data_IF_612903328512
#
_entry.id   IF_612903328512
#
_cell.length_a   1.000
_cell.length_b   1.000
_cell.length_c   1.000
_cell.angle_alpha   90.00
_cell.angle_beta   90.00
_cell.angle_gamma   90.00
#
_symmetry.space_group_name_H-M   'P 1'
#
loop_
_entity.id
_entity.type
_entity.pdbx_description
1 polymer ?
#
# COMPACT_ATOMS: atom_id res chain seq x y z
N UNK A 1 -9.78 6.18 -11.46
CA UNK A 1 -11.40 5.61 -10.46
C UNK A 1 -11.03 6.55 -9.20
N UNK A 2 -12.06 7.13 -8.71
CA UNK A 2 -12.36 8.00 -7.59
C UNK A 2 -12.89 6.98 -6.48
N UNK A 3 -11.90 7.52 -4.95
CA UNK A 3 -12.91 7.23 -3.99
C UNK A 3 -14.02 7.35 -3.81
N UNK A 4 -14.69 6.54 -3.29
CA UNK A 4 -15.92 6.88 -2.70
C UNK A 4 -16.42 8.00 -2.71
N UNK A 5 -17.83 8.54 -2.95
CA UNK A 5 -18.33 10.03 -2.96
C UNK A 5 -18.31 10.23 -0.99
N UNK A 6 -18.40 9.51 -0.17
CA UNK A 6 -18.36 9.74 1.26
C UNK A 6 -16.73 10.07 1.77
N UNK A 7 -15.78 9.71 0.85
CA UNK A 7 -14.54 9.90 1.35
C UNK A 7 -14.11 10.64 0.53
N UNK A 8 -14.53 11.23 -0.70
CA UNK A 8 -13.80 12.10 -1.96
C UNK A 8 -12.97 13.13 -0.97
N UNK A 9 -14.28 13.90 0.00
CA UNK A 9 -13.55 15.45 0.03
C UNK A 9 -12.54 15.22 1.27
N UNK A 10 -12.46 13.99 1.86
CA UNK A 10 -11.03 13.88 3.03
C UNK A 10 -9.90 13.38 2.50
N UNK A 11 -10.02 12.98 1.33
CA UNK A 11 -8.90 12.22 0.65
C UNK A 11 -8.53 13.28 -0.82
N UNK A 12 -8.99 14.10 -0.97
CA UNK A 12 -8.61 14.50 -2.09
C UNK A 12 -7.47 15.69 -1.51
N UNK A 13 -6.16 15.09 -2.55
CA UNK A 13 -4.92 15.53 -2.56
C UNK A 13 -4.40 14.60 -2.05
N UNK A 14 -4.25 13.66 -1.70
CA UNK A 14 -4.02 12.44 -1.00
C UNK A 14 -3.24 11.74 -1.99
N UNK A 15 -2.14 11.16 -1.67
CA UNK A 15 -1.93 10.41 -2.92
C UNK A 15 -2.12 9.11 -3.03
N UNK A 16 -2.73 8.70 -3.96
CA UNK A 16 -3.46 7.61 -4.44
C UNK A 16 -2.28 6.35 -4.38
N UNK A 17 -2.18 4.85 -3.89
CA UNK A 17 -1.30 3.79 -4.20
C UNK A 17 -2.00 2.48 -3.96
N UNK A 18 -0.95 1.77 -4.41
CA UNK A 18 -1.97 0.16 -3.79
C UNK A 18 -2.37 -0.18 -5.61
N UNK A 19 -3.18 -1.25 -5.70
CA UNK A 19 -3.56 -1.96 -6.22
C UNK A 19 -4.28 -0.68 -8.25
N UNK A 20 -5.72 -0.13 -7.23
CA UNK A 20 -5.76 0.99 -8.33
C UNK A 20 -4.43 1.86 -8.68
N UNK A 21 -3.38 2.76 -8.18
CA UNK A 21 -2.74 3.03 -8.84
C UNK A 21 -2.18 2.37 -9.78
N UNK A 22 -1.60 1.12 -9.30
CA UNK A 22 -0.85 0.45 -10.28
C UNK A 22 -1.92 -0.08 -11.59
N UNK A 23 -2.97 -0.13 -11.61
CA UNK A 23 -3.85 -0.56 -12.64
C UNK A 23 -3.98 0.56 -13.58
N UNK A 24 -3.60 2.09 -13.15
CA UNK A 24 -3.68 2.71 -13.82
C UNK A 24 -2.04 3.62 -14.84
N UNK A 25 -1.19 2.65 -14.97
CA UNK A 25 0.14 2.81 -15.43
C UNK A 25 -0.13 2.47 -16.61
N UNK A 26 1.21 3.45 -17.60
CA UNK A 26 1.12 2.63 -18.60
C UNK A 26 1.17 1.49 -19.17
N UNK A 27 0.72 1.09 -20.05
CA UNK A 27 1.49 -0.91 -20.62
C UNK A 27 2.50 -0.44 -21.41
N UNK A 28 3.21 -1.62 -21.33
CA UNK A 28 4.46 -1.79 -21.74
C UNK A 28 4.10 -2.97 -22.98
N UNK A 29 5.22 -3.52 -23.41
CA UNK A 29 5.04 -4.78 -24.54
C UNK A 29 4.72 -5.69 -23.98
N UNK A 30 5.46 -6.09 -23.18
CA UNK A 30 5.08 -7.68 -22.32
C UNK A 30 3.65 -7.41 -21.59
N UNK A 31 3.27 -6.51 -20.54
CA UNK A 31 2.42 -6.43 -19.72
C UNK A 31 1.52 -5.25 -19.61
N UNK A 32 -0.05 -5.42 -19.49
CA UNK A 32 -1.34 -4.69 -19.63
C UNK A 32 -1.34 -4.23 -18.36
N UNK A 33 -1.20 -3.21 -17.35
CA UNK A 33 -1.77 -3.38 -15.74
C UNK A 33 -3.18 -2.89 -15.53
N UNK A 34 -4.11 -2.54 -16.91
CA UNK A 34 -5.41 -2.69 -16.75
C UNK A 34 -5.99 -4.18 -17.01
N UNK A 35 -5.16 -5.11 -17.65
CA UNK A 35 -5.89 -5.65 -17.89
C UNK A 35 -5.47 -7.19 -16.75
N UNK A 36 -4.30 -7.04 -16.59
CA UNK A 36 -4.28 -7.75 -15.45
C UNK A 36 -4.58 -7.54 -13.85
N UNK A 37 -4.29 -6.19 -13.51
CA UNK A 37 -4.61 -5.75 -12.18
C UNK A 37 -6.05 -4.95 -12.52
N UNK A 38 -6.56 -3.93 -12.92
CA UNK A 38 -7.51 -3.20 -13.37
C UNK A 38 -9.05 -4.14 -13.21
N UNK A 39 -9.02 -5.06 -14.44
CA UNK A 39 -10.16 -6.11 -14.56
C UNK A 39 -11.08 -6.78 -12.56
N UNK A 40 -9.64 -7.13 -12.50
CA UNK A 40 -9.89 -7.74 -10.74
C UNK A 40 -10.11 -6.71 -10.11
N UNK A 41 -10.48 -5.14 -10.07
CA UNK A 41 -10.88 -4.15 -8.46
C UNK A 41 -12.60 -4.12 -9.07
N UNK A 42 -12.82 -4.30 -8.13
CA UNK A 42 -14.41 -4.25 -8.02
C UNK A 42 -15.02 -2.73 -7.11
N UNK A 43 -15.70 -2.32 -7.36
CA UNK A 43 -16.35 -1.06 -6.95
C UNK A 43 -15.85 -0.85 -5.86
N UNK A 44 -16.05 -1.89 -4.68
CA UNK A 44 -15.49 -1.58 -3.25
C UNK A 44 -14.07 -2.32 -2.72
N UNK A 45 -13.56 -2.27 -4.09
CA UNK A 45 -12.02 -2.97 -3.09
C UNK A 45 -10.70 -2.08 -3.48
N UNK A 46 -10.07 -2.26 -2.44
CA UNK A 46 -8.74 -1.02 -2.56
C UNK A 46 -8.49 0.11 -2.80
N UNK A 47 -9.01 1.42 -2.22
CA UNK A 47 -8.71 2.68 -2.07
C UNK A 47 -7.85 2.68 -0.99
N UNK A 48 -6.70 2.93 -1.06
CA UNK A 48 -5.30 3.08 -0.23
C UNK A 48 -5.00 4.32 -0.55
N UNK A 49 -4.92 5.10 -0.04
CA UNK A 49 -4.37 6.42 0.34
C UNK A 49 -2.95 6.55 0.90
N UNK A 50 -2.37 7.80 0.87
CA UNK A 50 -1.41 7.74 1.23
C UNK A 50 -0.80 9.88 1.99
N UNK A 51 -0.19 9.72 3.03
CA UNK A 51 -0.32 11.38 3.37
C UNK A 51 0.74 11.50 4.33
N UNK A 52 1.65 13.01 4.69
CA UNK A 52 2.73 13.24 5.65
C UNK A 52 1.89 12.95 6.87
N UNK A 53 2.38 12.38 7.58
CA UNK A 53 2.31 12.07 9.49
C UNK A 53 2.07 13.56 9.59
N UNK A 54 1.36 13.81 10.81
CA UNK A 54 1.37 15.20 11.19
C UNK A 54 0.42 15.00 12.70
N UNK A 55 0.21 15.74 13.41
CA UNK A 55 -0.98 15.54 14.48
C UNK A 55 -1.75 16.01 14.00
N UNK A 56 -2.07 17.43 13.23
CA UNK A 56 -3.47 17.63 12.74
C UNK A 56 -3.70 17.03 11.39
N UNK A 57 -3.25 15.97 10.65
CA UNK A 57 -3.67 14.78 9.91
C UNK A 57 -4.49 13.77 10.51
N UNK A 58 -3.90 13.38 11.88
CA UNK A 58 -4.31 12.33 12.49
C UNK A 58 -5.75 12.78 12.93
N UNK A 59 -5.65 13.89 13.54
CA UNK A 59 -6.88 14.15 14.36
C UNK A 59 -7.96 14.67 13.33
N UNK A 60 -8.00 15.60 12.32
CA UNK A 60 -8.94 15.43 10.82
C UNK A 60 -9.51 14.22 10.66
N UNK A 61 -8.56 12.93 10.24
CA UNK A 61 -8.93 11.29 9.82
C UNK A 61 -10.25 11.27 11.31
N UNK A 62 -9.80 10.93 12.52
CA UNK A 62 -10.23 11.11 13.42
C UNK A 62 -11.71 11.03 13.55
N UNK A 63 -11.75 12.85 13.38
CA UNK A 63 -12.70 13.77 13.49
C UNK A 63 -13.91 13.08 12.15
N UNK A 64 -13.50 12.63 11.06
CA UNK A 64 -13.51 12.28 10.20
C UNK A 64 -14.05 10.71 10.34
N UNK A 65 -13.96 10.38 11.48
CA UNK A 65 -14.61 9.08 11.69
C UNK A 65 -13.93 7.97 11.31
N UNK A 66 -12.54 8.14 10.65
CA UNK A 66 -11.39 6.90 10.49
C UNK A 66 -10.99 6.60 11.76
N UNK A 67 -10.92 5.09 11.93
CA UNK A 67 -10.25 4.44 12.99
C UNK A 67 -9.14 4.28 12.99
N UNK A 68 -7.94 3.80 14.27
CA UNK A 68 -6.86 2.66 13.75
C UNK A 68 -7.45 1.57 14.37
N UNK A 69 -7.12 0.61 13.67
CA UNK A 69 -7.75 -1.11 14.34
C UNK A 69 -6.75 -1.36 15.94
N UNK A 70 -7.65 -1.71 16.49
CA UNK A 70 -7.47 -1.80 17.88
C UNK A 70 -6.31 -3.43 18.29
N UNK A 71 -6.26 -4.08 17.51
CA UNK A 71 -5.64 -5.16 17.25
C UNK A 71 -4.08 -5.29 16.90
N UNK A 72 -3.49 -3.36 16.47
CA UNK A 72 -2.52 -3.38 15.96
C UNK A 72 -1.51 -2.42 17.20
N UNK A 73 -2.19 -2.25 18.46
CA UNK A 73 -1.77 -1.20 19.83
C UNK A 73 -0.55 -1.88 20.61
N UNK A 74 0.52 -1.48 19.98
CA UNK A 74 2.25 -1.63 21.34
C UNK A 74 2.38 -0.26 21.88
N UNK A 75 2.03 -0.41 23.23
CA UNK A 75 2.34 0.67 23.67
C UNK A 75 1.55 2.15 23.74
N UNK A 76 0.31 2.00 23.91
CA UNK A 76 -0.33 3.09 23.99
C UNK A 76 -0.18 4.23 23.12
N UNK A 77 0.27 4.16 21.76
CA UNK A 77 0.95 5.41 20.95
C UNK A 77 0.96 5.04 19.52
N UNK A 78 1.15 3.44 19.29
CA UNK A 78 1.77 3.21 17.93
C UNK A 78 0.85 1.90 17.17
N UNK A 79 0.46 2.57 16.09
CA UNK A 79 -1.00 1.37 15.31
C UNK A 79 0.14 0.75 14.57
N UNK A 80 0.66 -0.73 14.72
CA UNK A 80 1.18 -1.62 14.10
C UNK A 80 0.87 -2.87 14.16
N UNK A 81 0.31 -3.45 13.17
CA UNK A 81 0.73 -4.53 12.23
C UNK A 81 0.59 -4.80 10.71
N UNK A 82 1.13 -4.69 10.15
CA UNK A 82 1.56 -5.39 9.12
C UNK A 82 2.92 -6.08 8.96
N UNK A 83 3.49 -6.47 9.98
CA UNK A 83 5.13 -6.99 9.48
C UNK A 83 5.37 -7.99 8.72
N UNK A 84 4.14 -8.02 7.52
CA UNK A 84 4.06 -8.85 6.06
C UNK A 84 4.39 -7.41 5.01
N UNK A 85 4.65 -6.67 5.12
CA UNK A 85 5.27 -5.43 4.48
C UNK A 85 6.82 -5.50 4.68
N UNK A 86 7.77 -5.47 3.81
CA UNK A 86 9.32 -5.23 3.75
C UNK A 86 9.12 -4.22 4.57
N UNK A 87 10.12 -3.87 5.96
CA UNK A 87 10.58 -2.90 6.89
C UNK A 87 10.34 -1.87 5.81
N UNK A 88 9.45 -0.81 5.74
CA UNK A 88 8.61 0.40 5.03
C UNK A 88 9.33 1.26 6.18
N UNK A 89 10.53 2.18 5.86
CA UNK A 89 10.91 3.59 7.01
C UNK A 89 10.21 4.28 6.63
N UNK A 90 9.43 4.16 6.05
CA UNK A 90 8.26 5.50 5.81
C UNK A 90 6.88 5.67 6.40
N UNK A 91 6.53 4.12 6.77
CA UNK A 91 5.41 3.62 7.11
C UNK A 91 5.02 4.52 8.94
N UNK A 92 4.40 5.39 9.42
CA UNK A 92 4.00 6.05 10.52
C UNK A 92 2.77 5.38 11.32
N UNK A 93 1.50 5.07 10.03
CA UNK A 93 0.17 4.73 10.77
C UNK A 93 -1.03 4.42 10.14
N UNK A 94 -1.48 3.62 10.27
CA UNK A 94 -2.86 3.34 9.21
C UNK A 94 -3.70 3.39 9.85
N UNK A 95 -5.34 4.49 9.35
CA UNK A 95 -6.47 4.54 9.37
C UNK A 95 -6.98 4.31 7.96
N UNK A 96 -8.58 3.58 9.01
CA UNK A 96 -9.25 2.97 7.93
C UNK A 96 -10.83 3.28 8.35
N UNK A 97 -11.58 3.76 7.38
CA UNK A 97 -13.11 3.73 7.36
C UNK A 97 -13.64 2.79 6.41
N UNK A 98 -14.48 2.41 7.14
CA UNK A 98 -15.93 1.58 6.49
C UNK A 98 -17.26 2.18 6.37
N UNK A 99 -17.61 2.55 5.27
CA UNK A 99 -19.02 2.76 5.34
C UNK A 99 -19.91 2.32 3.93
N UNK A 100 -21.04 2.00 4.22
CA UNK A 100 -21.86 1.03 2.89
C UNK A 100 -21.23 -0.25 2.23
N UNK A 101 -20.25 -0.68 3.16
CA UNK A 101 -19.42 -2.57 2.81
C UNK A 101 -18.18 -1.93 1.41
N UNK A 102 -18.04 -0.36 1.82
CA UNK A 102 -16.69 0.18 1.05
C UNK A 102 -15.66 0.62 1.99
N UNK A 103 -14.56 0.36 2.17
CA UNK A 103 -13.38 0.46 2.36
C UNK A 103 -12.31 1.58 2.02
N UNK A 104 -11.72 2.07 3.06
CA UNK A 104 -10.81 3.73 2.25
C UNK A 104 -9.47 3.55 3.76
N UNK A 105 -8.55 3.28 2.81
CA UNK A 105 -7.57 2.74 3.93
C UNK A 105 -6.49 4.34 3.73
N UNK A 106 -5.91 4.73 4.88
CA UNK A 106 -4.76 5.80 4.99
C UNK A 106 -3.65 5.61 5.57
N UNK A 107 -2.62 5.38 4.86
CA UNK A 107 -1.34 5.17 5.63
C UNK A 107 -0.63 6.60 5.19
N UNK A 108 -0.48 7.17 7.03
CA UNK A 108 0.13 8.41 7.26
C UNK A 108 1.71 7.75 7.26
N UNK A 109 2.64 8.72 6.65
CA UNK A 109 4.02 8.05 6.60
C UNK A 109 4.70 9.79 7.24
N UNK A 110 6.03 8.87 7.40
CA UNK A 110 7.11 9.34 8.16
C UNK A 110 7.94 10.72 6.92
N UNK A 111 7.69 10.09 5.77
CA UNK A 111 8.28 10.63 4.64
C UNK A 111 7.57 10.42 3.60
N UNK A 112 6.37 11.11 3.03
CA UNK A 112 5.75 11.06 2.59
C UNK A 112 6.13 11.56 0.58
N UNK A 113 7.40 12.15 0.59
CA UNK A 113 8.16 12.31 -1.03
C UNK A 113 9.15 11.48 -0.79
N UNK A 114 9.93 10.25 -0.22
CA UNK A 114 10.41 9.34 -0.56
C UNK A 114 9.67 7.93 -0.80
N UNK A 115 8.65 7.90 -0.02
CA UNK A 115 7.63 6.82 0.07
C UNK A 115 6.85 7.15 -1.96
N UNK A 116 6.78 8.51 -2.51
CA UNK A 116 6.21 8.53 -3.55
C UNK A 116 6.85 8.21 -4.52
N UNK A 117 8.48 8.70 -4.62
CA UNK A 117 9.70 8.35 -5.33
C UNK A 117 9.81 6.44 -5.13
N UNK A 118 9.84 5.92 -4.57
CA UNK A 118 9.91 4.82 -4.16
C UNK A 118 8.42 4.01 -4.80
N UNK A 119 7.64 4.37 -4.54
CA UNK A 119 6.26 3.74 -5.28
C UNK A 119 6.08 4.13 -6.92
N UNK A 120 7.12 4.78 -7.31
CA UNK A 120 6.72 5.27 -8.83
C UNK A 120 7.63 4.59 -9.44
N UNK A 121 8.87 4.19 -9.26
CA UNK A 121 10.01 3.37 -9.34
C UNK A 121 9.43 1.67 -9.81
N UNK A 122 8.32 1.35 -8.76
CA UNK A 122 7.94 -0.06 -8.93
C UNK A 122 7.37 -0.41 -10.02
N UNK A 123 7.82 -1.68 -10.84
CA UNK A 123 7.03 -1.54 -12.03
C UNK A 123 5.74 -2.05 -11.83
N UNK A 124 4.98 -2.06 -12.79
CA UNK A 124 4.06 -2.69 -12.53
C UNK A 124 3.52 -4.05 -12.47
N UNK A 125 4.49 -4.88 -14.12
CA UNK A 125 4.55 -6.48 -13.99
C UNK A 125 5.20 -6.95 -12.95
N UNK A 126 6.40 -6.58 -12.39
CA UNK A 126 6.85 -6.89 -11.34
C UNK A 126 5.76 -6.78 -10.04
N UNK A 127 5.34 -5.74 -10.10
CA UNK A 127 4.56 -5.73 -8.90
C UNK A 127 3.40 -6.41 -8.69
N UNK A 128 2.66 -6.84 -10.00
CA UNK A 128 1.80 -7.78 -10.06
C UNK A 128 2.35 -9.22 -9.98
N UNK A 129 3.54 -9.71 -10.49
CA UNK A 129 4.21 -11.23 -10.20
C UNK A 129 4.04 -11.20 -8.74
N UNK A 130 4.95 -10.00 -8.07
CA UNK A 130 5.52 -10.83 -6.55
C UNK A 130 4.89 -9.49 -5.33
N UNK A 131 4.65 -8.39 -5.58
CA UNK A 131 3.99 -8.01 -4.52
C UNK A 131 2.33 -8.67 -3.98
N UNK A 132 1.62 -8.33 -5.51
CA UNK A 132 0.17 -8.38 -5.35
C UNK A 132 -0.41 -10.07 -5.01
N UNK A 133 -1.17 -9.23 -3.53
CA UNK A 133 -2.18 -10.32 -2.90
C UNK A 133 -2.55 -11.59 -3.55
N UNK A 134 -2.93 -10.83 -4.65
CA UNK A 134 -3.43 -11.70 -5.84
C UNK A 134 -2.77 -12.22 -7.26
N UNK A 135 -1.73 -12.09 -6.95
CA UNK A 135 -0.39 -12.49 -7.91
C UNK A 135 -0.31 -13.92 -8.11
N UNK A 136 -0.53 -14.75 -9.52
CA UNK A 136 -0.28 -16.05 -9.59
C UNK A 136 0.53 -16.38 -9.29
N UNK A 137 2.02 -15.69 -8.71
CA UNK A 137 3.13 -16.43 -7.71
C UNK A 137 2.28 -16.35 -6.21
N UNK A 138 1.09 -15.61 -5.84
CA UNK A 138 0.77 -15.97 -4.96
C UNK A 138 -0.30 -16.88 -4.25
N UNK A 139 -0.61 -17.06 -5.58
CA UNK A 139 -2.13 -18.43 -5.74
C UNK A 139 -1.36 -19.40 -5.70
N UNK A 140 -0.65 -19.17 -6.44
CA UNK A 140 0.42 -21.00 -6.37
C UNK A 140 0.86 -21.98 -5.41
N UNK A 141 0.53 -21.23 -4.44
CA UNK A 141 1.47 -21.89 -3.09
C UNK A 141 2.24 -20.83 -2.55
N UNK A 142 2.84 -19.80 -3.19
CA UNK A 142 3.82 -18.99 -3.11
C UNK A 142 2.93 -17.70 -2.21
N UNK A 143 1.74 -17.92 -1.97
CA UNK A 143 1.22 -17.30 -0.90
C UNK A 143 1.71 -16.59 0.19
N UNK A 144 1.72 -15.45 0.59
CA UNK A 144 1.48 -14.59 1.76
C UNK A 144 0.96 -15.18 2.80
N UNK A 145 1.33 -16.67 3.05
CA UNK A 145 0.35 -17.12 3.92
C UNK A 145 0.95 -16.82 5.43
N UNK A 146 0.22 -17.21 6.38
CA UNK A 146 0.42 -16.25 7.52
C UNK A 146 1.94 -16.49 7.93
N UNK A 147 2.29 -15.38 8.74
CA UNK A 147 3.73 -15.45 9.72
C UNK A 147 3.99 -16.76 9.73
N UNK A 148 5.57 -17.80 9.55
CA UNK A 148 5.49 -19.04 9.85
C UNK A 148 5.60 -20.31 8.61
N UNK A 149 4.96 -19.93 7.57
CA UNK A 149 5.14 -20.73 6.50
C UNK A 149 6.19 -20.71 5.95
N UNK A 150 6.54 -21.59 5.43
CA UNK A 150 7.98 -21.70 4.48
C UNK A 150 7.84 -20.66 3.36
N UNK A 151 6.67 -20.94 2.30
CA UNK A 151 7.04 -20.00 1.70
C UNK A 151 6.60 -18.64 1.95
N UNK A 152 6.14 -18.03 2.34
CA UNK A 152 6.07 -16.83 3.57
C UNK A 152 7.75 -16.10 3.13
N UNK A 153 8.69 -16.96 4.16
CA UNK A 153 9.83 -16.27 4.29
C UNK A 153 10.83 -16.54 2.69
N UNK A 154 10.29 -17.93 1.83
CA UNK A 154 11.19 -17.81 0.81
C UNK A 154 10.89 -16.81 -0.06
N UNK A 155 9.89 -16.33 -0.04
CA UNK A 155 9.40 -15.11 -1.13
C UNK A 155 10.04 -13.63 -0.35
N UNK A 156 9.69 -13.28 0.95
CA UNK A 156 10.53 -12.26 1.73
C UNK A 156 12.20 -12.39 1.54
N UNK A 157 12.59 -13.54 1.34
CA UNK A 157 14.26 -13.26 1.40
C UNK A 157 14.85 -13.24 -0.39
N UNK A 158 13.38 -13.13 -1.34
CA UNK A 158 13.61 -12.91 -2.50
C UNK A 158 13.33 -11.18 -2.71
N UNK A 159 11.86 -10.84 -2.21
CA UNK A 159 11.74 -9.34 -2.87
C UNK A 159 12.14 -8.63 -2.09
N UNK A 160 12.54 -9.01 -0.62
CA UNK A 160 13.78 -7.90 0.69
C UNK A 160 14.46 -7.20 0.19
N UNK A 161 15.93 -7.72 -0.70
CA UNK A 161 16.54 -7.22 -1.24
C UNK A 161 16.34 -6.26 -2.63
N UNK A 162 15.40 -6.79 -3.34
CA UNK A 162 14.93 -5.44 -4.23
C UNK A 162 14.35 -4.55 -4.22
N UNK A 163 13.96 -4.32 -3.01
CA UNK A 163 12.75 -3.70 -2.21
C UNK A 163 13.78 -2.46 -1.95
N UNK A 164 14.97 -3.84 -1.32
CA UNK A 164 16.20 -2.40 -0.71
C UNK A 164 17.05 -1.79 -1.49
N UNK A 165 17.12 -2.36 -2.56
CA UNK A 165 17.88 -1.97 -3.91
C UNK A 165 17.26 -0.48 -4.18
N UNK A 166 16.24 -0.91 -4.52
CA UNK A 166 14.76 0.34 -5.00
C UNK A 166 14.59 1.76 -4.03
N UNK A 167 14.46 1.02 -3.03
CA UNK A 167 14.54 2.34 -1.64
C UNK A 167 15.81 3.04 -1.87
N UNK A 168 17.24 2.25 -1.88
CA UNK A 168 18.52 3.12 -1.93
C UNK A 168 18.60 3.86 -3.16
N UNK A 169 18.43 3.72 -4.12
CA UNK A 169 17.86 4.32 -5.57
C UNK A 169 16.95 5.34 -5.77
N UNK A 170 15.66 5.04 -4.88
CA UNK A 170 15.26 6.29 -4.28
C UNK A 170 15.86 7.63 -3.69
N UNK A 171 16.78 7.07 -2.90
CA UNK A 171 17.78 7.91 -1.78
C UNK A 171 18.60 8.58 -2.74
N UNK A 172 19.43 7.84 -3.52
CA UNK A 172 21.14 8.30 -4.18
C UNK A 172 20.57 9.02 -4.78
N UNK A 173 19.19 9.32 -6.03
CA UNK A 173 18.90 10.32 -6.73
C UNK A 173 18.86 11.86 -5.88
N UNK A 174 19.00 12.15 -4.67
CA UNK A 174 20.02 12.95 -3.98
C UNK A 174 21.06 13.73 -4.23
N UNK A 175 22.20 13.01 -5.03
CA UNK A 175 23.36 13.40 -5.44
C UNK A 175 23.61 14.32 -6.46
#
# INVERSE_FOLDING_TARGET
>A
DDPPSWATDTVRGMYLYGSRSMAMRPKTATFDPYESIGQNLRYNTDHDYSIQHSQATRDALLDDGFFCPKDNVKDGNICIEEKNYLPDPTFHTLFIKIKDGQQVQVVTRKNIILFMKVWKSIDAEFWYNYIWKSSPYSASGLSLDKPGTPNYYRRKKFIAPIMIQIFNTAISTRS
#
